data_IF_414376934139
#
_entry.id   IF_414376934139
#
_cell.length_a   1.000
_cell.length_b   1.000
_cell.length_c   1.000
_cell.angle_alpha   90.00
_cell.angle_beta   90.00
_cell.angle_gamma   90.00
#
_symmetry.space_group_name_H-M   'P 1'
#
loop_
_entity.id
_entity.type
_entity.pdbx_description
1 polymer ?
#
# COMPACT_ATOMS: atom_id res chain seq x y z
N UNK A 1 -13.97 8.83 -20.63
CA UNK A 1 -13.89 7.67 -20.13
C UNK A 1 -14.23 7.95 -18.49
N UNK A 2 -14.88 8.51 -17.98
CA UNK A 2 -14.60 8.89 -16.28
C UNK A 2 -15.17 7.95 -15.44
N UNK A 3 -13.42 7.21 -15.10
CA UNK A 3 -13.69 6.22 -14.01
C UNK A 3 -14.06 6.67 -12.66
N UNK A 4 -15.32 6.35 -12.38
CA UNK A 4 -15.82 6.74 -10.97
C UNK A 4 -15.19 5.82 -9.93
N UNK A 5 -14.23 6.77 -9.19
CA UNK A 5 -13.69 6.30 -8.25
C UNK A 5 -14.63 6.00 -6.77
N UNK A 6 -14.84 4.60 -6.31
CA UNK A 6 -15.53 4.28 -4.94
C UNK A 6 -15.11 5.27 -4.11
N UNK A 7 -16.17 6.60 -3.59
CA UNK A 7 -15.98 6.85 -2.52
C UNK A 7 -16.04 6.32 -0.86
N UNK A 8 -14.38 5.74 -0.94
CA UNK A 8 -14.81 5.02 0.50
C UNK A 8 -14.46 6.39 1.64
N UNK A 9 -15.76 5.71 2.26
CA UNK A 9 -15.38 7.23 4.00
C UNK A 9 -14.70 7.63 4.32
N UNK A 10 -14.69 8.98 4.65
CA UNK A 10 -13.59 9.80 4.28
C UNK A 10 -12.69 9.51 6.18
N UNK A 11 -13.13 9.16 6.67
CA UNK A 11 -12.47 8.57 8.08
C UNK A 11 -11.70 7.71 8.05
N UNK A 12 -11.83 6.76 7.39
CA UNK A 12 -10.83 5.44 7.23
C UNK A 12 -9.66 4.86 6.41
N UNK A 13 -9.03 5.55 5.80
CA UNK A 13 -8.17 4.77 4.69
C UNK A 13 -7.12 4.88 5.70
N UNK A 14 -6.77 5.95 6.30
CA UNK A 14 -5.16 6.20 6.78
C UNK A 14 -5.39 5.06 7.40
N UNK A 15 -6.72 5.16 8.91
CA UNK A 15 -6.53 3.67 9.74
C UNK A 15 -6.78 2.23 8.59
N UNK A 16 -7.27 2.01 7.67
CA UNK A 16 -7.24 1.04 7.53
C UNK A 16 -6.00 0.61 6.71
N UNK A 17 -5.44 1.42 5.99
CA UNK A 17 -3.75 1.10 5.79
C UNK A 17 -2.71 1.22 6.93
N UNK A 18 -2.84 1.54 8.35
CA UNK A 18 -2.27 1.02 9.44
C UNK A 18 -3.20 -0.51 10.24
N UNK A 19 -4.51 -0.32 9.58
CA UNK A 19 -4.38 -1.75 10.12
C UNK A 19 -3.70 -2.59 9.50
N UNK A 20 -4.02 -2.81 8.10
CA UNK A 20 -3.09 -4.33 7.07
C UNK A 20 -1.66 -3.70 7.36
N UNK A 21 -1.02 -3.00 7.59
CA UNK A 21 0.32 -2.67 8.08
C UNK A 21 0.72 -3.13 8.71
N UNK A 22 -0.03 -2.70 9.95
CA UNK A 22 0.09 -4.11 11.33
C UNK A 22 -0.12 -5.53 11.33
N UNK A 23 -0.91 -5.86 10.23
CA UNK A 23 -0.69 -7.05 10.04
C UNK A 23 0.67 -7.32 9.41
N UNK A 24 1.06 -6.95 8.64
CA UNK A 24 2.46 -7.41 8.06
C UNK A 24 3.06 -7.27 9.29
N UNK A 25 3.45 -6.62 9.86
CA UNK A 25 4.30 -6.20 11.28
C UNK A 25 4.25 -8.12 12.28
N UNK A 26 3.33 -8.49 12.11
CA UNK A 26 2.78 -9.88 12.43
C UNK A 26 3.39 -11.23 11.92
N UNK A 27 3.77 -10.99 10.60
CA UNK A 27 4.75 -11.80 9.63
C UNK A 27 6.10 -12.03 10.66
N UNK A 28 5.72 -13.63 11.85
CA UNK A 28 7.07 -13.78 12.27
C UNK A 28 7.89 -13.68 11.34
N UNK A 29 9.06 -12.67 10.90
CA UNK A 29 10.44 -12.49 10.62
C UNK A 29 11.32 -13.83 10.76
N UNK A 30 10.80 -14.97 10.40
CA UNK A 30 12.07 -15.91 11.05
C UNK A 30 13.10 -15.83 11.90
N UNK A 31 13.55 -16.49 12.81
CA UNK A 31 15.02 -15.68 13.63
C UNK A 31 16.16 -16.15 12.27
N UNK A 32 15.93 -16.23 11.40
CA UNK A 32 16.88 -16.65 10.24
C UNK A 32 16.26 -15.68 8.99
N UNK A 33 17.30 -14.77 8.92
CA UNK A 33 17.26 -13.94 7.35
C UNK A 33 16.70 -14.14 6.30
N UNK A 34 16.90 -15.84 5.89
CA UNK A 34 16.68 -16.22 4.61
C UNK A 34 15.41 -16.46 4.83
N UNK A 35 14.80 -16.57 6.04
CA UNK A 35 13.28 -17.29 6.29
C UNK A 35 11.87 -16.22 6.24
N UNK A 36 12.49 -14.62 5.94
CA UNK A 36 11.35 -13.52 5.96
C UNK A 36 10.76 -14.15 4.47
N UNK A 37 9.70 -14.61 4.38
CA UNK A 37 9.09 -14.93 2.92
C UNK A 37 7.68 -13.94 3.46
N UNK A 38 8.02 -12.44 2.92
CA UNK A 38 6.87 -11.46 2.55
C UNK A 38 6.14 -11.46 1.16
N UNK A 39 4.39 -12.54 1.38
CA UNK A 39 4.16 -12.82 0.69
C UNK A 39 3.80 -11.77 -0.44
N UNK A 40 3.91 -11.91 -1.88
CA UNK A 40 3.98 -10.74 -2.33
C UNK A 40 2.67 -9.93 -3.24
N UNK A 41 1.91 -10.81 -2.99
CA UNK A 41 0.09 -10.17 -3.47
C UNK A 41 0.16 -9.66 -2.03
N UNK A 42 -0.08 -10.23 -1.03
CA UNK A 42 -0.68 -8.89 0.02
C UNK A 42 0.35 -7.47 0.00
N UNK A 43 1.52 -7.89 0.06
CA UNK A 43 2.30 -6.81 0.01
C UNK A 43 2.47 -5.58 -1.61
N UNK A 44 2.09 -6.34 -2.37
CA UNK A 44 1.10 -5.31 -3.40
C UNK A 44 -0.14 -4.69 -2.93
N UNK A 45 -0.67 -5.09 -2.23
CA UNK A 45 -2.42 -4.77 -1.65
C UNK A 45 -1.76 -3.19 -0.94
N UNK A 46 -0.84 -3.65 0.10
CA UNK A 46 -1.07 -2.27 1.03
C UNK A 46 -0.14 -1.75 -0.08
N UNK A 47 0.87 -1.55 -1.00
CA UNK A 47 1.48 -0.76 -1.99
C UNK A 47 -0.05 0.35 -2.22
N UNK A 48 -0.88 -0.34 -2.86
CA UNK A 48 -2.68 0.48 -3.51
C UNK A 48 -2.74 1.01 -2.41
N UNK A 49 -3.12 0.54 -1.36
CA UNK A 49 -3.72 1.54 -0.14
C UNK A 49 -2.91 2.98 0.02
N UNK A 50 -1.34 2.56 -0.03
CA UNK A 50 -0.98 3.70 0.17
C UNK A 50 -1.10 4.70 -0.88
N UNK A 51 -0.77 4.21 -1.89
CA UNK A 51 -1.75 5.36 -3.36
C UNK A 51 -2.35 6.49 -2.70
N UNK A 52 -3.34 5.53 -1.90
CA UNK A 52 -4.82 6.22 -1.60
C UNK A 52 -4.59 7.48 -0.59
N UNK A 53 -3.40 7.23 0.53
CA UNK A 53 -2.64 8.15 1.22
C UNK A 53 -2.16 9.10 1.08
N UNK A 54 -1.09 8.59 0.00
CA UNK A 54 -0.41 10.24 -0.74
C UNK A 54 -1.33 10.38 -1.14
N UNK A 55 -2.65 10.13 -2.06
CA UNK A 55 -3.72 11.03 -2.49
C UNK A 55 -3.82 11.80 -1.28
N UNK A 56 -4.53 11.67 -0.13
CA UNK A 56 -4.68 12.61 0.79
C UNK A 56 -3.91 13.30 1.44
N UNK A 57 -2.65 13.54 1.40
CA UNK A 57 -1.90 14.07 1.50
C UNK A 57 -1.36 15.32 0.44
N UNK A 58 -1.65 15.15 -0.90
CA UNK A 58 -1.76 15.87 -2.16
C UNK A 58 -0.05 16.02 -2.49
N UNK A 59 -0.05 17.22 -3.06
CA UNK A 59 1.03 17.80 -4.39
C UNK A 59 2.01 17.17 -3.99
N UNK A 60 2.82 17.55 -2.61
CA UNK A 60 4.27 17.03 -2.14
C UNK A 60 4.47 15.74 -2.04
N UNK A 61 3.41 14.04 -2.24
CA UNK A 61 3.55 13.38 -2.40
C UNK A 61 3.41 12.50 -3.77
N UNK A 62 3.68 13.85 -4.94
CA UNK A 62 3.03 13.28 -6.22
C UNK A 62 4.12 12.34 -6.86
N UNK A 63 5.25 12.60 -6.56
CA UNK A 63 6.67 11.84 -7.27
C UNK A 63 6.49 10.65 -6.58
N UNK A 64 6.67 10.49 -5.29
CA UNK A 64 6.81 9.43 -4.56
C UNK A 64 5.29 8.30 -4.90
N UNK A 65 4.07 8.64 -4.60
CA UNK A 65 2.93 8.31 -5.74
C UNK A 65 3.41 7.66 -7.14
N UNK A 66 3.81 8.79 -7.88
CA UNK A 66 4.45 7.51 -9.49
C UNK A 66 4.91 6.73 -8.87
N UNK A 67 6.66 6.83 -8.46
CA UNK A 67 7.35 5.75 -8.32
C UNK A 67 6.61 4.43 -7.67
N UNK A 68 5.68 4.33 -6.97
CA UNK A 68 5.41 3.75 -6.20
C UNK A 68 4.17 2.59 -7.30
N UNK A 69 3.19 3.41 -8.19
CA UNK A 69 2.15 3.31 -9.00
C UNK A 69 3.33 2.21 -10.07
N UNK A 70 4.45 3.08 -10.31
CA UNK A 70 5.37 2.05 -11.68
C UNK A 70 5.81 0.93 -11.32
N UNK A 71 6.71 0.72 -9.87
CA UNK A 71 6.84 -0.34 -8.94
C UNK A 71 5.76 -1.25 -8.84
N UNK A 72 4.65 -0.79 -8.93
CA UNK A 72 3.51 -2.02 -8.91
C UNK A 72 2.61 -2.67 -10.55
N UNK A 73 2.55 -1.62 -11.11
CA UNK A 73 2.95 -1.93 -12.52
C UNK A 73 3.73 -2.85 -13.24
N UNK A 74 5.14 -2.39 -13.22
CA UNK A 74 6.14 -3.64 -13.90
C UNK A 74 6.69 -5.14 -13.13
N UNK A 75 5.53 -5.08 -12.01
CA UNK A 75 5.48 -6.52 -11.31
C UNK A 75 4.11 -6.84 -11.93
N UNK A 76 3.35 -6.91 -13.07
CA UNK A 76 2.57 -8.00 -13.80
C UNK A 76 3.35 -8.95 -14.57
#
# INVERSE_FOLDING_TARGET
MKRKTPEMENGSEIKCAIEELSMFGKLKLGDDPGSAHIPTKPFLHLCQVMLHVLDKIGPTMAVLRQDIHQNIEVKK
#
